data_IF_016050426688
#
_entry.id   IF_016050426688
#
_cell.length_a   1.000
_cell.length_b   1.000
_cell.length_c   1.000
_cell.angle_alpha   90.00
_cell.angle_beta   90.00
_cell.angle_gamma   90.00
#
_symmetry.space_group_name_H-M   'P 1'
#
loop_
_entity.id
_entity.type
_entity.pdbx_description
1 polymer ?
#
# COMPACT_ATOMS: atom_id res chain seq x y z
N UNK A 1 -25.16 15.48 7.57
CA UNK A 1 -25.11 16.22 6.26
C UNK A 1 -24.92 17.77 5.87
N UNK A 2 -25.66 18.56 6.61
CA UNK A 2 -25.18 19.99 6.73
C UNK A 2 -24.29 20.56 6.77
N UNK A 3 -23.24 20.09 7.74
CA UNK A 3 -22.03 19.97 7.36
C UNK A 3 -20.78 19.83 6.44
N UNK A 4 -21.18 19.11 6.19
CA UNK A 4 -20.95 18.49 4.77
C UNK A 4 -20.92 19.50 3.54
N UNK A 5 -21.86 19.67 3.14
CA UNK A 5 -22.22 20.13 2.51
C UNK A 5 -21.61 21.98 2.00
N UNK A 6 -21.92 22.68 3.56
CA UNK A 6 -20.68 23.07 4.16
C UNK A 6 -19.43 23.55 3.25
N UNK A 7 -18.29 21.95 3.59
CA UNK A 7 -17.11 21.98 3.55
C UNK A 7 -16.84 22.12 2.27
N UNK A 8 -17.76 21.64 1.02
CA UNK A 8 -17.13 20.95 -0.21
C UNK A 8 -17.56 22.74 -0.49
N UNK A 9 -18.73 23.30 -0.22
CA UNK A 9 -18.59 24.63 -0.74
C UNK A 9 -17.48 25.66 -0.47
N UNK A 10 -17.25 25.07 0.91
CA UNK A 10 -16.42 26.54 1.70
C UNK A 10 -15.05 25.61 0.45
N UNK A 11 -14.76 25.11 0.09
CA UNK A 11 -13.28 24.24 -0.49
C UNK A 11 -13.78 24.68 -2.42
N UNK A 12 -15.03 24.90 -2.54
CA UNK A 12 -15.27 25.43 -3.87
C UNK A 12 -15.34 26.65 -4.58
N UNK A 13 -15.91 27.34 -3.32
CA UNK A 13 -15.75 29.17 -2.96
C UNK A 13 -14.30 29.65 -3.02
N UNK A 14 -13.56 28.83 -1.60
CA UNK A 14 -12.23 29.31 -2.67
C UNK A 14 -11.39 29.32 -3.47
N UNK A 15 -11.90 28.29 -4.21
CA UNK A 15 -10.84 27.99 -5.81
C UNK A 15 -11.62 29.24 -7.06
N UNK A 16 -12.74 29.74 -6.81
CA UNK A 16 -13.66 30.73 -7.33
C UNK A 16 -12.83 31.93 -7.17
N UNK A 17 -12.74 32.04 -6.07
CA UNK A 17 -12.43 33.92 -5.55
C UNK A 17 -11.15 34.28 -5.86
N UNK A 18 -10.19 32.92 -6.53
CA UNK A 18 -8.72 33.51 -6.66
C UNK A 18 -8.33 34.00 -8.27
N UNK A 19 -9.99 33.65 -8.94
CA UNK A 19 -9.65 33.99 -10.70
C UNK A 19 -10.62 35.38 -10.58
N UNK A 20 -10.66 36.47 -9.90
CA UNK A 20 -11.53 37.56 -10.22
C UNK A 20 -10.94 38.76 -9.86
N UNK A 21 -9.32 39.09 -9.43
CA UNK A 21 -9.06 39.87 -9.14
C UNK A 21 -7.52 40.30 -9.99
N UNK A 22 -8.38 40.93 -11.38
CA UNK A 22 -7.36 41.80 -12.38
C UNK A 22 -8.27 42.14 -12.54
N UNK A 23 -8.13 43.93 -12.37
CA UNK A 23 -8.38 45.06 -13.21
C UNK A 23 -8.77 45.97 -12.71
N UNK A 24 -7.89 46.95 -12.38
CA UNK A 24 -8.39 48.22 -12.49
C UNK A 24 -7.36 49.19 -11.51
N UNK A 25 -6.58 49.89 -12.24
CA UNK A 25 -6.12 51.39 -11.91
C UNK A 25 -6.67 52.61 -12.47
N UNK A 26 -7.39 52.98 -11.45
CA UNK A 26 -7.31 54.53 -11.66
C UNK A 26 -7.06 55.80 -10.38
N UNK A 27 -6.23 57.05 -10.76
CA UNK A 27 -5.87 57.64 -9.28
C UNK A 27 -6.97 58.49 -8.57
N UNK A 28 -6.46 58.52 -7.61
CA UNK A 28 -7.61 59.88 -6.57
C UNK A 28 -6.51 59.89 -5.00
N UNK A 29 -6.62 61.40 -5.10
CA UNK A 29 -5.99 62.21 -3.91
C UNK A 29 -5.68 61.31 -2.51
N UNK A 30 -5.34 62.30 -1.88
CA UNK A 30 -4.77 61.85 0.01
C UNK A 30 -5.63 61.54 0.61
N UNK A 31 -6.92 62.08 0.85
CA UNK A 31 -8.13 61.47 1.27
C UNK A 31 -8.56 60.20 1.09
N UNK A 32 -8.23 59.43 0.04
CA UNK A 32 -8.14 57.75 -1.02
C UNK A 32 -7.09 57.14 0.07
N UNK A 33 -6.02 57.58 0.42
CA UNK A 33 -5.27 57.07 1.12
C UNK A 33 -5.48 56.57 2.80
N UNK A 34 -6.04 57.21 3.58
CA UNK A 34 -6.34 56.56 4.88
C UNK A 34 -7.62 55.77 4.33
N UNK A 35 -8.86 55.44 3.90
CA UNK A 35 -9.49 54.68 3.52
C UNK A 35 -8.98 53.42 3.24
N UNK A 36 -8.11 53.78 2.16
CA UNK A 36 -7.47 52.55 1.75
C UNK A 36 -6.52 51.47 2.77
N UNK A 37 -6.05 52.13 3.47
CA UNK A 37 -4.75 51.63 4.33
C UNK A 37 -6.03 50.70 5.24
N UNK A 38 -7.20 51.91 5.69
CA UNK A 38 -7.98 50.90 6.90
C UNK A 38 -8.88 49.77 5.79
N UNK A 39 -9.26 49.64 5.01
CA UNK A 39 -9.59 48.36 4.08
C UNK A 39 -8.46 47.58 4.05
N UNK A 40 -7.60 47.60 3.41
CA UNK A 40 -6.41 46.74 3.55
C UNK A 40 -6.22 46.60 5.12
N UNK A 41 -6.49 46.90 6.08
CA UNK A 41 -5.39 46.57 7.38
C UNK A 41 -6.86 45.40 7.78
N UNK A 42 -8.43 46.05 7.08
CA UNK A 42 -9.17 45.17 7.68
C UNK A 42 -9.29 43.84 6.18
N UNK A 43 -8.88 43.71 5.78
CA UNK A 43 -8.30 42.86 4.51
C UNK A 43 -7.67 41.74 5.14
N UNK A 44 -6.24 42.19 5.55
CA UNK A 44 -5.52 41.73 6.35
C UNK A 44 -5.88 40.88 7.81
N UNK A 45 -6.55 41.80 8.55
CA UNK A 45 -6.86 40.66 9.56
C UNK A 45 -8.21 39.93 9.06
N UNK A 46 -8.79 40.16 8.17
CA UNK A 46 -9.78 38.93 7.78
C UNK A 46 -9.06 37.94 6.73
N UNK A 47 -8.11 38.05 6.33
CA UNK A 47 -6.95 36.98 6.09
C UNK A 47 -6.02 36.36 7.12
N UNK A 48 -5.68 37.27 8.46
CA UNK A 48 -5.13 36.59 9.08
C UNK A 48 -5.88 35.19 9.97
N UNK A 49 -7.39 35.39 9.91
CA UNK A 49 -8.44 35.02 10.85
C UNK A 49 -8.88 34.16 9.87
N UNK A 50 -8.76 34.02 8.48
CA UNK A 50 -8.88 32.90 7.91
C UNK A 50 -7.69 32.14 7.78
N UNK A 51 -6.33 32.36 7.64
CA UNK A 51 -5.50 31.59 7.87
C UNK A 51 -5.53 30.94 9.22
N UNK A 52 -5.66 31.41 10.11
CA UNK A 52 -6.06 30.92 11.67
C UNK A 52 -7.00 29.73 11.54
N UNK A 53 -7.24 30.01 10.99
CA UNK A 53 -9.18 28.83 10.66
C UNK A 53 -8.38 27.58 9.70
N UNK A 54 -8.19 28.14 8.90
CA UNK A 54 -7.27 27.19 7.71
C UNK A 54 -6.42 26.02 8.50
N UNK A 55 -5.40 26.67 9.62
CA UNK A 55 -4.24 25.72 10.16
C UNK A 55 -4.91 25.22 11.13
N UNK A 56 -5.98 25.47 11.80
CA UNK A 56 -6.97 24.83 12.35
C UNK A 56 -7.45 23.48 12.11
N UNK A 57 -7.84 23.44 11.17
CA UNK A 57 -8.27 22.91 9.96
C UNK A 57 -7.72 21.57 9.48
N UNK A 58 -6.63 22.17 9.50
CA UNK A 58 -5.23 20.97 8.48
C UNK A 58 -4.65 19.90 9.57
N UNK A 59 -5.55 20.19 11.33
CA UNK A 59 -4.97 19.42 12.25
C UNK A 59 -6.24 18.15 11.62
N UNK A 60 -7.05 18.55 11.91
CA UNK A 60 -8.67 17.65 11.92
C UNK A 60 -8.22 16.74 10.17
N UNK A 61 -8.12 17.57 8.92
CA UNK A 61 -8.58 17.17 7.76
C UNK A 61 -7.22 17.49 6.57
N UNK A 62 -6.36 16.64 6.66
CA UNK A 62 -5.58 16.65 5.51
C UNK A 62 -5.59 15.47 4.62
N UNK A 63 -5.97 15.82 3.60
CA UNK A 63 -6.05 15.44 2.19
C UNK A 63 -5.15 15.17 1.58
N UNK A 64 -4.76 14.16 1.05
CA UNK A 64 -4.03 13.75 -0.18
C UNK A 64 -4.24 12.86 -0.79
N UNK A 65 -3.76 12.92 -2.37
CA UNK A 65 -3.97 12.47 -3.45
C UNK A 65 -3.20 11.60 -4.28
N UNK A 66 -3.16 10.60 -5.40
CA UNK A 66 -2.12 10.19 -5.58
C UNK A 66 -3.16 9.68 -6.97
N UNK A 67 -2.56 9.56 -8.43
CA UNK A 67 -2.84 8.81 -9.41
C UNK A 67 -1.44 7.79 -10.28
N UNK A 68 -1.64 7.32 -10.98
CA UNK A 68 -0.97 5.75 -11.26
C UNK A 68 -1.49 5.55 -12.69
N UNK A 69 -1.07 5.89 -14.16
CA UNK A 69 -1.19 6.22 -15.30
C UNK A 69 -0.16 5.06 -15.86
N UNK A 70 -0.33 3.74 -16.89
CA UNK A 70 0.81 2.80 -16.51
C UNK A 70 0.48 2.44 -18.27
N UNK A 71 1.45 2.30 -19.03
CA UNK A 71 1.71 1.32 -20.07
C UNK A 71 2.53 0.31 -19.62
N UNK A 72 1.85 -1.11 -20.50
CA UNK A 72 2.64 -2.36 -20.04
C UNK A 72 2.48 -2.91 -21.64
N UNK A 73 3.60 -3.58 -21.32
CA UNK A 73 4.01 -4.79 -23.12
C UNK A 73 3.98 -5.65 -21.91
N UNK A 74 3.60 -6.91 -22.69
CA UNK A 74 4.39 -8.26 -22.06
C UNK A 74 4.40 -8.97 -23.42
N UNK A 75 5.20 -10.14 -23.31
CA UNK A 75 5.12 -11.31 -24.37
C UNK A 75 4.15 -12.31 -24.35
N UNK A 76 3.91 -13.07 -24.77
CA UNK A 76 3.02 -14.11 -25.57
C UNK A 76 3.43 -15.22 -24.34
N UNK A 77 2.80 -15.09 -23.04
CA UNK A 77 3.31 -16.65 -21.88
C UNK A 77 2.38 -17.70 -22.18
N UNK A 78 2.79 -18.63 -20.99
CA UNK A 78 2.00 -19.58 -21.19
C UNK A 78 0.56 -19.46 -20.27
N UNK A 79 0.26 -17.68 -19.31
CA UNK A 79 -1.28 -17.55 -18.79
C UNK A 79 -1.65 -16.52 -20.58
N UNK A 80 -1.27 -15.68 -20.96
CA UNK A 80 -1.47 -15.07 -22.28
C UNK A 80 -1.54 -15.88 -23.69
N UNK A 81 -2.09 -16.56 -24.17
CA UNK A 81 -1.98 -16.58 -25.19
C UNK A 81 -1.62 -16.07 -26.91
N UNK A 82 -1.45 -14.64 -26.36
CA UNK A 82 -0.77 -13.27 -27.42
C UNK A 82 -0.46 -12.37 -26.35
N UNK A 83 0.58 -11.79 -27.08
CA UNK A 83 1.22 -10.57 -26.33
C UNK A 83 0.18 -9.41 -26.21
N UNK A 84 0.33 -8.70 -25.10
CA UNK A 84 -0.39 -7.88 -24.56
C UNK A 84 0.59 -6.15 -24.87
N UNK A 85 -0.21 -5.36 -25.07
CA UNK A 85 -0.09 -3.65 -24.85
C UNK A 85 -0.88 -3.11 -24.51
N UNK A 86 -1.03 -2.53 -23.54
CA UNK A 86 -1.99 -1.89 -23.25
C UNK A 86 -1.62 -0.60 -22.37
N UNK A 87 -2.73 0.83 -22.12
CA UNK A 87 -2.28 1.37 -21.37
C UNK A 87 -3.36 1.55 -20.15
N UNK A 88 -3.43 1.63 -19.34
CA UNK A 88 -4.19 1.68 -17.97
C UNK A 88 -4.14 2.25 -17.02
N UNK A 89 -5.07 3.25 -16.30
CA UNK A 89 -5.48 3.79 -15.11
C UNK A 89 -5.34 2.60 -13.72
N UNK A 90 -3.64 2.51 -12.71
CA UNK A 90 -3.29 1.65 -12.07
C UNK A 90 -4.16 2.16 -11.03
N UNK A 91 -4.05 2.99 -10.62
CA UNK A 91 -4.59 3.50 -9.44
C UNK A 91 -5.41 5.17 -9.29
N UNK A 92 -6.16 5.71 -9.07
CA UNK A 92 -6.74 6.49 -8.79
C UNK A 92 -7.24 7.22 -7.08
N UNK A 93 -5.84 7.27 -6.35
CA UNK A 93 -6.01 7.25 -4.88
C UNK A 93 -6.40 8.31 -4.18
N UNK A 94 -7.48 8.56 -3.30
CA UNK A 94 -7.15 9.97 -2.11
C UNK A 94 -7.33 9.13 -0.24
N UNK A 95 -6.94 10.44 0.11
CA UNK A 95 -6.87 9.37 1.21
C UNK A 95 -7.24 11.03 2.63
N UNK A 96 -7.95 10.99 3.09
CA UNK A 96 -8.45 11.64 4.28
C UNK A 96 -7.84 11.23 5.62
N UNK A 97 -7.12 12.03 6.19
CA UNK A 97 -6.50 11.75 7.87
C UNK A 97 -6.55 13.30 8.32
N UNK A 98 -6.51 12.71 9.87
CA UNK A 98 -7.20 13.83 10.77
C UNK A 98 -6.80 13.15 12.11
N UNK A 99 -6.22 14.24 12.88
CA UNK A 99 -6.00 14.21 14.48
C UNK A 99 -7.45 15.04 14.99
N UNK A 100 -8.52 13.71 15.17
CA UNK A 100 -9.50 14.56 16.19
C UNK A 100 -9.09 14.78 17.69
N UNK A 101 -8.62 14.55 18.36
CA UNK A 101 -7.39 14.89 19.66
C UNK A 101 -5.61 14.68 19.49
N UNK A 102 -5.42 16.00 20.16
CA UNK A 102 -4.05 16.07 20.63
C UNK A 102 -3.73 16.21 22.20
N UNK A 103 -3.64 14.96 22.75
CA UNK A 103 -3.03 15.52 24.58
C UNK A 103 -1.54 15.25 24.59
N UNK A 104 -1.65 15.67 25.89
CA UNK A 104 0.01 15.71 26.73
C UNK A 104 0.84 14.22 26.61
N UNK A 105 2.09 14.01 26.66
CA UNK A 105 2.53 12.53 26.21
C UNK A 105 2.47 11.59 25.34
N UNK A 106 1.90 12.03 23.95
CA UNK A 106 1.70 11.86 22.74
C UNK A 106 -0.09 11.19 22.81
N UNK A 107 -0.45 11.26 23.43
CA UNK A 107 -2.09 10.94 23.71
C UNK A 107 -2.79 11.36 22.30
N UNK A 108 -3.55 10.78 21.58
CA UNK A 108 -4.21 11.20 20.56
C UNK A 108 -5.28 10.66 20.12
N UNK A 109 -6.32 10.61 19.25
CA UNK A 109 -7.59 10.03 18.42
C UNK A 109 -7.15 10.20 17.04
N UNK A 110 -6.91 9.55 15.85
CA UNK A 110 -6.65 9.86 14.86
C UNK A 110 -7.63 9.13 13.69
N UNK A 111 -7.84 9.20 12.67
CA UNK A 111 -8.72 8.61 11.92
C UNK A 111 -8.48 8.95 10.64
N UNK A 112 -8.34 7.23 9.11
CA UNK A 112 -7.71 7.56 8.21
C UNK A 112 -9.39 7.00 7.09
N UNK A 113 -10.33 7.87 6.22
CA UNK A 113 -10.47 7.37 4.92
C UNK A 113 -9.43 7.20 3.57
N UNK A 114 -9.80 6.26 3.13
CA UNK A 114 -8.53 5.91 1.75
C UNK A 114 -9.38 5.38 1.01
N UNK A 115 -9.47 6.01 -0.08
CA UNK A 115 -10.46 5.25 -1.21
C UNK A 115 -9.08 5.17 -3.06
N UNK A 116 -9.48 4.33 -3.23
CA UNK A 116 -8.98 4.03 -4.87
C UNK A 116 -10.24 4.35 -5.51
N UNK A 117 -10.34 5.15 -6.66
CA UNK A 117 -11.21 5.64 -7.61
C UNK A 117 -11.47 4.47 -8.69
N UNK A 118 -9.77 4.00 -9.03
CA UNK A 118 -9.58 3.40 -10.48
C UNK A 118 -9.97 1.76 -10.03
N UNK A 119 -10.65 1.13 -9.13
CA UNK A 119 -11.84 0.49 -8.83
C UNK A 119 -13.27 0.19 -8.70
N UNK A 120 -13.69 1.24 -8.98
CA UNK A 120 -14.86 1.31 -9.47
C UNK A 120 -15.59 0.74 -11.09
N UNK A 121 -16.23 -0.34 -10.72
CA UNK A 121 -17.64 -0.46 -10.03
C UNK A 121 -17.05 -1.08 -9.24
N UNK A 122 -16.39 -1.77 -8.96
CA UNK A 122 -15.65 -2.83 -7.62
C UNK A 122 -15.49 -1.61 -5.95
N UNK A 123 -15.00 -2.47 -5.20
CA UNK A 123 -14.99 -1.41 -3.84
C UNK A 123 -13.80 -0.81 -3.73
N UNK A 124 -14.60 0.86 -3.83
CA UNK A 124 -13.26 1.91 -4.11
C UNK A 124 -12.67 2.00 -2.16
N UNK A 125 -13.66 1.81 -1.31
CA UNK A 125 -12.88 2.20 0.05
C UNK A 125 -11.86 1.02 0.27
N UNK A 126 -10.57 1.36 0.46
CA UNK A 126 -9.53 0.67 1.01
C UNK A 126 -9.26 0.43 2.45
N UNK A 127 -8.86 1.95 3.07
CA UNK A 127 -9.11 2.00 4.47
C UNK A 127 -10.17 2.88 5.37
N UNK A 128 -10.54 2.29 6.20
CA UNK A 128 -11.58 2.72 7.21
C UNK A 128 -11.18 2.78 8.36
N UNK A 129 -10.72 3.66 9.14
CA UNK A 129 -10.23 3.17 10.85
C UNK A 129 -9.95 4.77 11.45
N UNK A 130 -10.92 4.10 13.24
CA UNK A 130 -9.96 5.04 14.02
C UNK A 130 -9.59 4.38 14.95
N UNK A 131 -8.08 5.17 15.44
CA UNK A 131 -7.11 4.90 16.28
C UNK A 131 -7.17 5.72 18.00
N UNK A 132 -6.82 5.25 18.83
CA UNK A 132 -6.81 6.12 20.15
C UNK A 132 -5.85 5.19 20.43
N UNK A 133 -4.75 6.40 20.48
CA UNK A 133 -3.21 5.99 21.14
C UNK A 133 -3.18 7.01 22.58
N UNK A 134 -3.57 6.72 23.65
CA UNK A 134 -3.23 7.41 25.06
C UNK A 134 -1.84 7.45 25.54
N UNK A 135 -0.81 6.52 24.73
CA UNK A 135 0.78 6.93 24.87
C UNK A 135 1.78 6.19 23.76
N UNK A 136 2.67 6.42 23.81
CA UNK A 136 3.50 6.29 22.37
C UNK A 136 3.71 4.48 22.61
N UNK A 137 3.73 4.27 23.53
CA UNK A 137 3.61 2.39 23.54
C UNK A 137 2.49 1.52 23.41
N UNK A 138 1.13 2.44 23.47
CA UNK A 138 -0.09 1.72 23.04
C UNK A 138 -0.98 2.75 22.51
N UNK A 139 -1.14 1.42 21.48
CA UNK A 139 -2.20 2.18 20.59
C UNK A 139 -3.28 0.80 20.08
N UNK A 140 -4.53 1.61 20.37
CA UNK A 140 -5.94 0.48 19.60
C UNK A 140 -6.26 1.23 18.35
N UNK A 141 -6.45 0.53 17.30
CA UNK A 141 -7.04 0.90 16.21
C UNK A 141 -8.37 -0.26 15.51
N UNK A 142 -9.01 0.34 15.51
CA UNK A 142 -10.66 -0.36 14.89
C UNK A 142 -11.03 -0.02 13.46
N UNK A 143 -11.40 -0.80 12.60
CA UNK A 143 -11.83 -0.67 11.52
C UNK A 143 -11.22 -1.20 10.13
N UNK A 144 -11.06 -1.02 8.90
CA UNK A 144 -10.82 -1.67 7.95
C UNK A 144 -9.21 -0.89 7.70
N UNK A 145 -8.32 -2.06 7.58
CA UNK A 145 -6.79 -1.32 7.20
C UNK A 145 -5.95 -2.21 6.88
N UNK A 146 -4.65 -1.70 6.48
CA UNK A 146 -3.51 -2.71 5.74
C UNK A 146 -2.92 -3.23 6.90
N UNK A 147 -3.26 -4.90 6.48
CA UNK A 147 -2.31 -6.03 7.85
C UNK A 147 -1.07 -5.50 7.55
N UNK A 148 -0.25 -5.09 8.49
CA UNK A 148 0.86 -5.26 8.60
C UNK A 148 2.14 -6.30 8.01
N UNK A 149 1.73 -7.00 7.61
CA UNK A 149 2.32 -8.32 7.81
C UNK A 149 3.16 -8.40 6.58
N UNK A 150 4.14 -7.78 5.98
CA UNK A 150 5.19 -7.54 5.32
C UNK A 150 5.53 -5.62 5.14
N UNK A 151 6.98 -5.89 5.11
CA UNK A 151 7.75 -4.17 5.12
C UNK A 151 6.65 -3.92 3.39
N UNK A 152 7.21 -4.60 2.41
CA UNK A 152 6.39 -3.95 0.89
C UNK A 152 4.96 -3.89 1.11
N UNK A 153 4.50 -5.22 1.38
CA UNK A 153 3.00 -4.43 1.62
C UNK A 153 2.52 -3.56 2.30
N UNK A 154 3.61 -3.14 2.95
CA UNK A 154 3.32 -1.98 4.08
C UNK A 154 3.77 -0.34 3.37
N UNK A 155 4.08 -0.47 2.30
CA UNK A 155 4.52 0.77 1.69
C UNK A 155 3.75 1.10 0.28
N UNK A 156 3.59 2.50 0.62
CA UNK A 156 2.61 3.93 -0.01
C UNK A 156 2.93 2.80 -1.81
N UNK A 157 2.04 2.27 -2.73
CA UNK A 157 2.44 2.56 -3.89
C UNK A 157 3.07 3.93 -4.57
N UNK A 158 2.45 4.88 -4.13
CA UNK A 158 3.17 6.21 -4.84
C UNK A 158 4.79 6.67 -4.42
N UNK A 159 5.09 5.73 -3.28
CA UNK A 159 6.33 5.54 -2.79
C UNK A 159 7.22 4.57 -3.28
N UNK A 160 7.23 3.52 -3.89
CA UNK A 160 7.45 2.56 -3.93
C UNK A 160 8.73 2.40 -5.01
N UNK A 161 9.95 1.61 -5.17
CA UNK A 161 10.61 2.36 -5.70
C UNK A 161 11.30 1.44 -7.49
N UNK A 162 10.00 0.02 -7.15
CA UNK A 162 9.76 -1.06 -8.18
C UNK A 162 7.80 -0.43 -8.62
N UNK A 163 7.74 -0.88 -9.70
CA UNK A 163 6.42 -1.02 -10.13
C UNK A 163 6.05 -2.34 -9.43
N UNK A 164 6.11 -3.22 -10.08
CA UNK A 164 5.57 -4.55 -9.20
C UNK A 164 5.62 -4.92 -7.96
N UNK A 165 4.80 -5.04 -7.17
CA UNK A 165 5.08 -6.20 -5.88
C UNK A 165 5.50 -7.23 -6.24
N UNK A 166 6.42 -8.06 -5.18
CA UNK A 166 7.01 -9.32 -5.31
C UNK A 166 5.78 -10.39 -5.55
N UNK A 167 6.53 -11.50 -6.20
CA UNK A 167 5.46 -12.62 -5.79
C UNK A 167 4.90 -13.21 -4.60
N UNK A 168 6.50 -13.07 -3.77
CA UNK A 168 6.01 -13.74 -2.27
C UNK A 168 5.21 -12.84 -1.36
N UNK A 169 5.32 -10.96 -2.10
CA UNK A 169 4.29 -10.36 -0.86
C UNK A 169 2.52 -10.46 -1.64
N UNK A 170 2.45 -10.71 -3.24
CA UNK A 170 1.09 -10.95 -3.77
C UNK A 170 0.78 -12.52 -3.62
N UNK A 171 1.33 -13.16 -2.93
CA UNK A 171 1.04 -14.62 -3.00
C UNK A 171 0.76 -15.38 -1.53
N UNK A 172 1.40 -14.45 -0.52
CA UNK A 172 1.62 -14.68 0.87
C UNK A 172 1.21 -13.84 1.72
N UNK A 173 1.02 -12.33 1.56
CA UNK A 173 0.64 -11.25 2.28
C UNK A 173 -0.27 -10.68 1.47
N UNK A 174 -1.60 -11.12 0.68
CA UNK A 174 -2.78 -11.27 0.16
C UNK A 174 -2.85 -9.81 -0.61
N UNK A 175 -1.37 -9.59 -1.29
CA UNK A 175 -1.42 -8.04 -1.51
C UNK A 175 -1.35 -8.10 -3.49
N UNK A 176 -2.06 -9.25 -3.86
CA UNK A 176 -2.38 -9.34 -5.26
C UNK A 176 -3.71 -9.66 -5.62
N UNK A 177 -3.72 -10.51 -7.01
CA UNK A 177 -4.83 -11.04 -7.11
C UNK A 177 -4.52 -12.69 -7.15
N UNK A 178 -3.47 -12.91 -6.83
CA UNK A 178 -2.95 -14.17 -7.20
C UNK A 178 -2.53 -14.56 -6.01
N UNK A 179 -3.53 -13.92 -4.70
CA UNK A 179 -3.34 -15.29 -3.20
C UNK A 179 -3.42 -16.47 -3.12
N UNK A 180 -3.19 -17.01 -2.34
CA UNK A 180 -2.44 -18.55 -2.26
C UNK A 180 -4.00 -19.09 -1.98
N UNK A 181 -5.04 -18.05 -0.88
CA UNK A 181 -5.96 -18.29 -0.48
C UNK A 181 -7.35 -17.90 -1.76
N UNK A 182 -7.22 -17.53 -3.22
CA UNK A 182 -8.03 -17.16 -3.87
C UNK A 182 -8.61 -15.74 -4.01
N UNK A 183 -8.16 -15.21 -2.58
CA UNK A 183 -8.64 -13.87 -2.34
C UNK A 183 -8.13 -12.57 -3.06
N UNK A 184 -8.71 -11.84 -3.55
CA UNK A 184 -8.39 -10.76 -4.57
C UNK A 184 -8.41 -9.77 -3.23
N UNK A 185 -7.62 -9.53 -2.76
CA UNK A 185 -7.30 -8.45 -1.63
C UNK A 185 -5.89 -7.72 -1.64
N UNK A 186 -6.06 -6.03 -1.75
CA UNK A 186 -5.07 -5.16 -0.58
C UNK A 186 -4.36 -5.40 0.53
N UNK A 187 -3.81 -6.27 0.99
CA UNK A 187 -3.41 -6.62 2.12
C UNK A 187 -4.21 -6.26 3.07
N UNK A 188 -5.70 -5.74 3.04
CA UNK A 188 -6.90 -5.12 3.49
C UNK A 188 -7.73 -6.32 4.25
N UNK A 189 -7.97 -5.77 5.16
CA UNK A 189 -9.33 -5.91 6.39
C UNK A 189 -10.05 -5.39 7.44
N UNK A 190 -10.86 -5.85 7.60
CA UNK A 190 -11.82 -5.41 8.94
C UNK A 190 -11.20 -6.25 10.39
N UNK A 191 -11.11 -5.12 10.78
CA UNK A 191 -10.52 -6.03 12.33
C UNK A 191 -10.02 -4.87 13.46
N UNK A 192 -9.47 -5.47 14.19
CA UNK A 192 -9.03 -5.05 15.46
C UNK A 192 -7.28 -4.84 15.57
N UNK A 193 -6.56 -4.00 15.92
CA UNK A 193 -5.05 -4.16 16.46
C UNK A 193 -4.67 -3.56 17.53
N UNK A 194 -3.80 -3.93 17.96
CA UNK A 194 -2.97 -3.30 19.50
C UNK A 194 -1.57 -2.83 18.18
N UNK A 195 -0.77 -1.77 18.73
CA UNK A 195 0.41 -1.44 18.40
C UNK A 195 0.91 -0.39 19.14
N UNK A 196 2.44 -0.31 19.30
CA UNK A 196 2.89 0.69 19.94
C UNK A 196 4.55 0.56 19.80
N UNK A 197 5.73 1.86 20.32
CA UNK A 197 6.45 1.26 20.50
C UNK A 197 7.43 1.58 21.43
N UNK A 198 8.19 1.18 21.64
CA UNK A 198 9.28 0.75 22.57
C UNK A 198 10.53 1.65 22.35
N UNK A 199 11.36 2.01 23.15
CA UNK A 199 12.82 2.49 23.46
C UNK A 199 12.87 3.69 22.04
N UNK A 200 12.28 4.67 22.93
CA UNK A 200 12.06 6.19 21.95
C UNK A 200 13.42 7.08 21.67
N UNK A 201 13.81 7.16 20.26
CA UNK A 201 15.42 7.79 20.33
C UNK A 201 15.00 8.76 18.96
N UNK A 202 15.20 9.80 18.68
CA UNK A 202 15.45 10.73 17.93
C UNK A 202 14.16 10.74 17.15
N UNK A 203 13.02 10.50 17.60
CA UNK A 203 11.94 10.47 16.94
C UNK A 203 11.33 9.32 16.21
N UNK A 204 11.92 8.36 16.46
CA UNK A 204 11.38 6.77 16.28
C UNK A 204 11.56 6.10 17.33
N UNK A 205 10.80 4.94 17.43
CA UNK A 205 11.16 3.31 18.33
C UNK A 205 11.84 2.11 17.78
N UNK A 206 12.34 2.33 18.59
CA UNK A 206 14.05 0.98 18.35
C UNK A 206 12.85 -0.20 18.00
N UNK A 207 11.90 -0.14 19.20
CA UNK A 207 11.14 -1.81 19.17
C UNK A 207 9.68 -1.16 18.99
N UNK A 208 8.97 -2.34 17.53
CA UNK A 208 7.67 -1.66 17.38
C UNK A 208 7.15 -2.75 17.29
N UNK A 209 5.69 -2.47 17.93
CA UNK A 209 4.64 -3.96 17.73
C UNK A 209 3.76 -3.63 17.09
N UNK A 210 2.83 -4.70 16.21
CA UNK A 210 1.51 -4.85 16.24
C UNK A 210 0.81 -6.38 16.15
N UNK A 211 -0.31 -6.23 16.81
CA UNK A 211 -0.82 -8.02 17.13
C UNK A 211 -2.33 -7.30 17.16
N UNK A 212 -2.79 -8.52 16.53
CA UNK A 212 -4.26 -7.99 16.62
C UNK A 212 -5.48 -9.30 15.66
N UNK A 213 -6.43 -8.71 15.57
CA UNK A 213 -7.42 -10.27 14.70
C UNK A 213 -8.22 -9.50 13.28
N UNK A 214 -8.70 -10.12 12.42
CA UNK A 214 -9.29 -9.42 11.53
C UNK A 214 -9.88 -10.71 10.81
N UNK A 215 -11.02 -10.25 10.19
CA UNK A 215 -11.90 -11.12 9.68
C UNK A 215 -11.31 -12.70 8.90
N UNK A 216 -10.25 -12.42 7.96
CA UNK A 216 -9.44 -13.03 7.24
C UNK A 216 -10.30 -12.89 5.76
N UNK A 217 -11.22 -12.66 5.26
CA UNK A 217 -11.63 -12.62 4.33
C UNK A 217 -11.75 -11.42 3.23
N UNK A 218 -10.66 -10.53 3.53
CA UNK A 218 -10.53 -9.26 2.67
C UNK A 218 -11.12 -8.29 3.17
N UNK A 219 -11.53 -7.12 1.73
CA UNK A 219 -11.82 -5.69 1.55
C UNK A 219 -12.68 -5.82 1.86
N UNK A 220 -13.19 -5.17 3.19
CA UNK A 220 -14.90 -4.76 2.87
C UNK A 220 -15.76 -5.97 2.87
N UNK A 221 -15.40 -6.91 3.36
CA UNK A 221 -16.15 -8.29 3.40
C UNK A 221 -16.41 -8.65 4.60
N UNK A 222 -17.87 -9.59 4.92
CA UNK A 222 -17.72 -10.12 5.83
C UNK A 222 -17.26 -11.10 6.21
N UNK A 223 -16.64 -11.37 7.25
CA UNK A 223 -16.62 -12.79 8.05
C UNK A 223 -17.70 -14.04 6.98
N UNK A 224 -16.88 -14.86 6.50
CA UNK A 224 -17.67 -16.13 5.81
C UNK A 224 -16.84 -17.41 6.93
N UNK A 225 -16.71 -17.68 8.10
CA UNK A 225 -16.49 -18.47 8.83
C UNK A 225 -16.44 -18.19 9.94
N UNK A 226 -16.39 -18.83 10.88
CA UNK A 226 -17.08 -18.43 12.76
C UNK A 226 -15.22 -18.29 13.59
N UNK A 227 -14.24 -18.52 12.37
CA UNK A 227 -12.53 -18.02 13.08
C UNK A 227 -12.26 -16.39 12.88
N UNK A 228 -11.33 -16.31 13.28
CA UNK A 228 -10.15 -14.95 13.11
C UNK A 228 -9.02 -14.99 13.02
N UNK A 229 -8.99 -14.04 11.95
CA UNK A 229 -7.47 -14.23 11.46
C UNK A 229 -6.72 -13.67 12.63
N UNK A 230 -5.37 -14.49 13.46
CA UNK A 230 -4.90 -13.64 14.25
C UNK A 230 -3.37 -13.50 13.67
N UNK A 231 -2.82 -12.06 13.69
CA UNK A 231 -1.40 -11.24 13.44
C UNK A 231 -1.12 -10.89 14.76
N UNK A 232 0.44 -10.97 14.26
CA UNK A 232 1.38 -10.19 14.95
C UNK A 232 2.56 -9.96 14.22
N UNK A 233 3.56 -8.87 14.55
CA UNK A 233 4.51 -8.42 13.79
C UNK A 233 5.20 -7.62 15.06
N UNK A 234 6.58 -8.30 14.79
CA UNK A 234 7.61 -7.19 15.88
C UNK A 234 8.91 -6.47 14.68
N UNK A 235 8.87 -5.17 15.24
CA UNK A 235 9.73 -4.62 14.05
C UNK A 235 11.17 -3.77 15.04
N UNK A 236 12.37 -4.49 14.60
CA UNK A 236 13.44 -3.44 15.76
C UNK A 236 14.13 -2.86 14.45
N UNK A 237 14.65 -1.37 14.84
CA UNK A 237 14.98 -0.45 14.13
C UNK A 237 16.06 0.30 14.74
N UNK A 238 17.33 -0.45 14.46
CA UNK A 238 18.52 0.22 14.94
C UNK A 238 18.78 1.48 14.60
N UNK A 239 18.62 1.77 13.48
CA UNK A 239 18.58 3.30 13.10
C UNK A 239 17.19 3.87 12.05
N UNK A 240 17.06 5.18 11.84
CA UNK A 240 15.97 5.44 11.17
C UNK A 240 15.98 4.97 10.32
N UNK A 241 16.89 4.47 8.96
CA UNK A 241 16.54 3.86 7.54
C UNK A 241 17.23 2.58 7.63
N UNK A 242 17.08 1.68 9.04
CA UNK A 242 17.34 0.01 8.59
C UNK A 242 16.03 0.02 9.83
N UNK A 243 15.33 -1.60 9.43
CA UNK A 243 14.44 -1.96 10.17
C UNK A 243 14.80 -3.56 9.81
N UNK A 244 14.48 -4.47 10.50
CA UNK A 244 14.02 -5.69 10.87
C UNK A 244 13.14 -5.97 11.23
N UNK A 245 12.07 -7.12 10.83
CA UNK A 245 10.57 -7.58 11.25
C UNK A 245 11.11 -8.85 11.18
N UNK A 246 9.56 -9.60 11.84
CA UNK A 246 9.62 -10.95 11.96
C UNK A 246 7.80 -10.72 12.05
N UNK A 247 7.33 -11.21 11.39
CA UNK A 247 5.84 -11.35 11.38
C UNK A 247 5.13 -12.94 11.61
N UNK A 248 4.05 -13.17 11.46
CA UNK A 248 3.33 -14.39 11.98
C UNK A 248 1.68 -14.37 11.92
N UNK A 249 1.16 -15.02 11.32
CA UNK A 249 -0.61 -15.13 10.56
C UNK A 249 -0.70 -16.22 11.04
N UNK A 250 -1.81 -16.32 11.54
CA UNK A 250 -3.04 -17.48 11.82
C UNK A 250 -4.73 -17.61 11.08
N UNK A 251 -4.78 -18.12 10.83
CA UNK A 251 -6.43 -18.25 10.19
C UNK A 251 -6.98 -19.43 9.60
N UNK A 252 -7.93 -19.04 8.87
CA UNK A 252 -8.80 -20.23 8.11
C UNK A 252 -9.46 -19.22 6.51
N UNK A 253 -9.31 -20.35 5.83
CA UNK A 253 -9.75 -20.33 4.43
C UNK A 253 -10.66 -21.24 4.15
N UNK A 254 -11.74 -20.51 3.24
CA UNK A 254 -12.80 -20.89 2.54
C UNK A 254 -12.85 -22.06 1.34
N UNK A 255 -12.36 -23.75 1.49
CA UNK A 255 -11.89 -24.51 0.44
C UNK A 255 -12.95 -24.16 -0.44
N UNK A 256 -14.22 -23.91 -0.42
CA UNK A 256 -15.19 -23.59 -1.62
C UNK A 256 -14.46 -22.59 -2.39
N UNK A 257 -14.71 -21.81 -1.89
CA UNK A 257 -14.21 -20.31 -2.87
C UNK A 257 -12.73 -20.41 -3.57
N UNK A 258 -11.70 -21.23 -3.10
CA UNK A 258 -10.59 -21.40 -3.65
C UNK A 258 -11.08 -22.37 -4.48
N UNK A 259 -11.29 -23.10 -4.32
CA UNK A 259 -11.85 -24.37 -5.06
C UNK A 259 -12.56 -23.94 -6.50
N UNK A 260 -12.89 -22.40 -6.70
CA UNK A 260 -14.11 -22.51 -7.37
C UNK A 260 -13.31 -21.37 -8.31
N UNK A 261 -12.48 -20.51 -7.39
CA UNK A 261 -11.19 -19.23 -8.35
C UNK A 261 -10.13 -20.43 -8.95
N UNK A 262 -9.80 -21.10 -8.45
CA UNK A 262 -8.64 -21.75 -8.82
C UNK A 262 -8.75 -23.66 -8.70
N UNK A 263 -9.95 -23.91 -9.66
CA UNK A 263 -10.28 -25.59 -9.23
C UNK A 263 -8.85 -26.43 -9.78
N UNK A 264 -8.02 -26.28 -10.58
CA UNK A 264 -6.74 -27.01 -10.75
C UNK A 264 -5.66 -27.37 -9.33
N UNK A 265 -5.68 -26.04 -9.43
CA UNK A 265 -5.04 -25.78 -8.10
C UNK A 265 -4.96 -26.33 -6.64
N UNK A 266 -6.43 -26.53 -6.48
CA UNK A 266 -7.31 -27.55 -5.06
C UNK A 266 -7.68 -28.19 -5.43
N UNK A 267 -8.06 -28.60 -6.38
CA UNK A 267 -8.59 -30.46 -7.07
C UNK A 267 -8.14 -31.85 -5.86
N UNK A 268 -7.30 -31.36 -5.66
CA UNK A 268 -6.33 -32.46 -4.74
C UNK A 268 -7.33 -32.29 -3.08
N UNK A 269 -7.62 -30.96 -2.96
CA UNK A 269 -8.00 -30.65 -1.44
C UNK A 269 -9.17 -31.65 -0.92
N UNK A 270 -10.26 -31.46 -2.02
CA UNK A 270 -11.20 -32.18 -1.96
C UNK A 270 -11.36 -33.60 -1.57
N UNK A 271 -10.02 -34.21 -1.29
CA UNK A 271 -9.79 -35.91 -0.86
C UNK A 271 -10.10 -35.56 0.66
N UNK A 272 -10.17 -34.85 0.97
CA UNK A 272 -10.13 -34.98 2.51
C UNK A 272 -11.93 -34.97 3.15
N UNK A 273 -12.35 -35.03 2.00
CA UNK A 273 -13.88 -35.26 2.32
C UNK A 273 -15.32 -34.47 3.12
N UNK A 274 -14.30 -33.89 3.49
CA UNK A 274 -15.47 -32.98 4.73
C UNK A 274 -15.33 -31.30 5.31
N UNK A 275 -14.21 -31.07 4.63
CA UNK A 275 -13.65 -29.57 5.50
C UNK A 275 -13.91 -28.36 4.43
N UNK A 276 -15.70 -27.57 4.70
CA UNK A 276 -15.57 -26.37 4.26
C UNK A 276 -14.14 -25.19 4.56
N UNK A 277 -13.11 -25.31 5.30
CA UNK A 277 -12.64 -24.83 5.45
C UNK A 277 -10.82 -25.25 5.77
N UNK A 278 -10.15 -24.61 5.55
CA UNK A 278 -8.51 -24.82 5.87
C UNK A 278 -8.03 -23.69 6.81
N UNK A 279 -7.18 -24.76 7.49
CA UNK A 279 -6.50 -23.72 8.40
C UNK A 279 -5.15 -22.86 7.36
N UNK A 280 -5.15 -21.52 7.62
CA UNK A 280 -3.93 -20.87 7.08
C UNK A 280 -2.57 -20.41 7.80
N UNK A 281 -1.78 -21.11 8.13
CA UNK A 281 -0.15 -20.51 8.68
C UNK A 281 0.48 -19.60 7.61
N UNK A 282 0.91 -18.17 7.99
CA UNK A 282 2.00 -17.63 7.39
C UNK A 282 2.89 -17.29 8.41
N UNK A 283 4.14 -16.88 7.86
CA UNK A 283 5.41 -16.68 8.86
C UNK A 283 6.40 -15.95 7.90
N UNK A 284 7.45 -15.29 8.32
CA UNK A 284 8.36 -14.55 7.67
C UNK A 284 8.83 -13.43 8.56
N UNK A 285 9.66 -13.51 7.97
CA UNK A 285 10.79 -12.08 8.18
C UNK A 285 11.75 -11.58 7.32
N UNK A 286 12.41 -10.10 6.96
CA UNK A 286 13.28 -9.44 6.19
C UNK A 286 14.11 -8.20 7.06
N UNK A 287 14.60 -7.57 6.07
CA UNK A 287 15.19 -6.70 6.70
C UNK A 287 14.75 -5.26 5.69
N UNK A 288 14.41 -3.90 5.90
CA UNK A 288 14.19 -2.80 5.00
C UNK A 288 15.57 -1.54 5.31
N UNK A 289 16.36 -1.28 4.45
CA UNK A 289 16.61 -0.14 4.45
C UNK A 289 16.49 0.89 3.02
N UNK A 290 16.23 2.17 4.03
CA UNK A 290 15.48 3.28 3.15
C UNK A 290 16.42 4.60 3.12
N UNK A 291 17.48 4.60 2.99
CA UNK A 291 18.46 5.58 2.97
C UNK A 291 18.48 6.69 2.08
N UNK A 292 19.21 8.12 2.20
CA UNK A 292 19.04 8.78 1.58
C UNK A 292 19.48 8.90 0.04
N UNK A 293 20.87 7.90 -0.22
CA UNK A 293 21.17 7.42 -1.34
C UNK A 293 21.78 6.16 -1.85
N UNK A 294 20.77 5.08 -0.98
CA UNK A 294 20.69 4.01 -1.04
C UNK A 294 19.29 3.69 -0.62
N UNK A 295 19.02 2.54 -1.05
CA UNK A 295 17.58 1.55 -0.83
C UNK A 295 18.00 -0.04 -1.14
N UNK A 296 17.56 -0.57 0.29
CA UNK A 296 18.01 -2.10 -0.22
C UNK A 296 16.43 -2.52 0.87
N UNK A 297 16.14 -4.22 0.33
CA UNK A 297 14.80 -5.03 1.06
C UNK A 297 15.06 -6.11 0.31
N UNK A 298 14.46 -6.83 1.42
CA UNK A 298 14.13 -8.50 1.41
C UNK A 298 12.90 -8.80 2.00
N UNK A 299 12.51 -9.80 1.90
CA UNK A 299 11.59 -10.48 2.85
C UNK A 299 11.77 -12.31 2.40
N UNK A 300 11.57 -13.20 3.01
CA UNK A 300 11.45 -14.07 3.52
C UNK A 300 9.92 -14.38 3.70
N UNK A 301 8.96 -15.12 3.07
CA UNK A 301 7.59 -15.99 3.34
C UNK A 301 7.05 -16.75 2.89
N UNK A 302 6.82 -17.21 4.07
CA UNK A 302 6.35 -18.73 4.05
C UNK A 302 4.81 -19.29 4.66
N UNK A 303 4.27 -20.47 3.88
CA UNK A 303 3.15 -20.69 4.90
C UNK A 303 2.44 -22.43 4.25
N UNK A 304 1.75 -22.34 5.13
CA UNK A 304 0.50 -23.74 5.05
C UNK A 304 -0.49 -23.02 4.43
N UNK A 305 -0.99 -23.71 3.61
CA UNK A 305 -2.88 -23.38 3.44
C UNK A 305 -3.65 -24.51 3.17
N UNK A 306 -3.79 -25.16 4.52
CA UNK A 306 -4.02 -26.48 5.30
C UNK A 306 -2.83 -27.34 4.91
N UNK A 307 -2.81 -28.53 3.84
CA UNK A 307 -1.58 -29.66 4.29
C UNK A 307 -0.62 -28.57 2.53
N UNK A 308 -0.73 -27.97 2.14
CA UNK A 308 -0.34 -27.29 0.92
C UNK A 308 0.93 -26.23 1.55
N UNK A 309 2.28 -26.47 1.13
CA UNK A 309 3.13 -25.46 2.01
C UNK A 309 3.53 -24.62 0.47
N UNK A 310 3.37 -23.18 1.04
CA UNK A 310 4.11 -22.26 -0.35
C UNK A 310 5.15 -21.51 0.36
N UNK A 311 5.87 -21.06 -0.52
CA UNK A 311 7.04 -19.80 0.32
C UNK A 311 7.57 -18.67 -1.49
N UNK A 312 7.73 -17.95 -0.47
CA UNK A 312 8.52 -16.91 -1.88
C UNK A 312 9.60 -15.93 -1.01
N UNK A 313 10.63 -15.88 -1.65
CA UNK A 313 11.65 -14.63 -1.34
C UNK A 313 11.90 -13.54 -2.55
N UNK A 314 11.97 -12.32 -1.65
CA UNK A 314 12.47 -11.67 -3.07
C UNK A 314 13.71 -10.49 -2.12
N UNK A 315 14.72 -10.18 -2.80
CA UNK A 315 15.42 -9.31 -2.54
C UNK A 315 15.49 -7.54 -3.93
N UNK A 316 15.21 -6.36 -3.15
CA UNK A 316 15.65 -5.28 -4.35
C UNK A 316 16.25 -4.77 -3.44
N UNK A 317 17.37 -3.59 -4.46
CA UNK A 317 18.47 -2.74 -4.00
C UNK A 317 18.56 -1.81 -4.95
N UNK A 318 19.18 -0.68 -4.78
CA UNK A 318 19.44 0.12 -5.76
C UNK A 318 19.82 1.62 -5.09
N UNK A 319 20.51 2.38 -6.23
CA UNK A 319 20.78 3.85 -5.81
C UNK A 319 20.30 4.59 -6.43
N UNK A 320 19.98 5.90 -5.58
CA UNK A 320 19.49 7.31 -5.86
C UNK A 320 20.15 8.33 -5.65
N UNK A 321 20.15 9.26 -6.95
CA UNK A 321 21.31 10.11 -7.15
C UNK A 321 20.39 11.22 -7.31
N UNK A 322 21.08 12.53 -6.60
CA UNK A 322 20.39 13.73 -6.71
C UNK A 322 20.92 14.31 -8.16
N UNK A 323 20.46 14.74 -8.47
CA UNK A 323 21.03 15.96 -9.73
C UNK A 323 20.90 17.05 -9.39
N UNK A 324 22.01 17.96 -9.97
CA UNK A 324 22.29 18.88 -9.51
C UNK A 324 21.53 20.24 -10.01
N UNK A 325 21.43 21.54 -9.48
CA UNK A 325 20.39 23.09 -9.48
C UNK A 325 19.19 22.16 -9.14
N UNK A 326 18.83 21.39 -8.32
CA UNK A 326 17.28 21.08 -7.87
C UNK A 326 16.89 20.42 -9.34
N UNK A 327 16.93 19.49 -10.30
CA UNK A 327 16.80 18.64 -10.92
C UNK A 327 16.26 17.52 -11.04
N UNK A 328 15.79 17.08 -10.00
CA UNK A 328 15.12 15.95 -8.79
C UNK A 328 16.19 15.10 -8.76
N UNK A 329 14.94 13.86 -8.48
CA UNK A 329 16.55 12.93 -7.93
C UNK A 329 16.11 11.39 -8.88
N UNK A 330 16.99 11.21 -10.02
CA UNK A 330 17.24 9.59 -10.50
C UNK A 330 17.42 8.31 -9.66
N UNK A 331 16.56 7.32 -9.72
CA UNK A 331 17.05 5.78 -9.27
C UNK A 331 17.09 5.13 -10.51
N UNK A 332 18.02 4.03 -9.91
CA UNK A 332 18.41 2.93 -10.57
C UNK A 332 18.10 1.51 -9.69
N UNK A 333 17.45 0.84 -9.76
CA UNK A 333 17.60 -0.91 -8.90
C UNK A 333 17.31 -1.92 -9.51
N UNK A 334 17.53 -3.17 -9.19
CA UNK A 334 17.36 -4.26 -9.40
C UNK A 334 16.60 -5.29 -8.43
N UNK A 335 15.32 -6.15 -8.62
CA UNK A 335 15.16 -7.11 -8.09
C UNK A 335 14.92 -8.35 -8.26
N UNK A 336 15.47 -9.17 -7.72
CA UNK A 336 15.02 -10.73 -7.89
C UNK A 336 14.08 -11.28 -6.68
N UNK A 337 12.87 -12.26 -7.47
CA UNK A 337 11.88 -12.39 -6.52
C UNK A 337 11.67 -14.29 -7.17
N UNK A 338 11.63 -15.20 -6.07
CA UNK A 338 10.86 -15.95 -6.49
C UNK A 338 9.73 -16.43 -5.09
N UNK A 339 8.93 -17.30 -5.54
CA UNK A 339 7.74 -17.96 -5.44
C UNK A 339 7.62 -19.26 -5.93
N UNK A 340 7.21 -20.11 -4.91
CA UNK A 340 6.95 -21.63 -5.24
C UNK A 340 5.61 -21.75 -4.35
N UNK A 341 4.45 -22.14 -5.06
CA UNK A 341 3.04 -22.85 -4.60
C UNK A 341 3.20 -24.09 -4.12
N UNK A 342 2.96 -25.04 -3.13
CA UNK A 342 2.82 -26.18 -3.49
C UNK A 342 4.46 -26.52 -3.48
N UNK A 343 5.22 -25.95 -2.93
CA UNK A 343 6.60 -26.73 -2.82
C UNK A 343 6.88 -27.99 -2.19
N UNK A 344 5.78 -28.64 -1.83
CA UNK A 344 6.12 -30.16 -1.17
C UNK A 344 4.90 -30.83 -1.12
N UNK A 345 4.21 -31.39 -1.92
CA UNK A 345 3.22 -32.25 -1.80
C UNK A 345 3.22 -33.22 -0.36
N UNK A 346 3.10 -32.99 0.93
CA UNK A 346 2.67 -33.98 1.88
C UNK A 346 2.04 -35.09 1.67
N UNK A 347 1.20 -35.22 0.61
CA UNK A 347 0.14 -36.22 0.67
C UNK A 347 0.44 -37.51 0.10
N UNK A 348 1.19 -37.26 -1.49
CA UNK A 348 1.68 -37.70 -1.96
C UNK A 348 3.65 -38.19 -1.87
N UNK A 349 3.89 -37.11 -1.06
CA UNK A 349 5.38 -37.39 -0.69
C UNK A 349 6.31 -36.60 -2.05
N UNK A 350 5.91 -35.67 -2.88
CA UNK A 350 7.10 -35.17 -4.26
C UNK A 350 7.03 -34.00 -4.33
N UNK A 351 7.25 -33.51 -5.40
CA UNK A 351 7.19 -32.26 -6.00
C UNK A 351 6.77 -32.09 -7.09
N UNK A 352 5.65 -33.09 -7.45
CA UNK A 352 5.09 -33.18 -8.62
C UNK A 352 4.29 -31.78 -8.77
N UNK A 353 3.50 -31.18 -8.01
CA UNK A 353 2.77 -30.02 -8.16
C UNK A 353 3.04 -29.07 -7.33
N UNK A 354 4.55 -28.70 -7.48
CA UNK A 354 5.28 -27.53 -7.22
C UNK A 354 4.94 -26.44 -8.79
N UNK A 355 4.43 -25.26 -8.21
CA UNK A 355 4.47 -24.04 -9.07
C UNK A 355 5.65 -23.05 -9.20
N UNK A 356 6.49 -23.11 -9.66
CA UNK A 356 7.48 -22.44 -9.05
C UNK A 356 7.75 -20.88 -10.46
N UNK A 357 7.57 -19.98 -9.54
CA UNK A 357 7.25 -18.26 -10.52
C UNK A 357 8.67 -17.91 -9.85
N UNK A 358 9.93 -17.36 -10.91
CA UNK A 358 11.10 -16.37 -10.61
C UNK A 358 10.57 -15.34 -11.43
N UNK A 359 11.39 -13.81 -11.15
CA UNK A 359 11.59 -12.75 -11.88
C UNK A 359 12.66 -12.00 -11.48
N UNK A 360 13.15 -11.26 -12.66
CA UNK A 360 14.26 -11.06 -12.26
C UNK A 360 14.06 -8.92 -13.33
N UNK A 361 13.91 -8.15 -11.99
CA UNK A 361 13.29 -6.43 -12.34
C UNK A 361 14.69 -5.96 -12.44
N UNK A 362 14.50 -4.80 -13.46
CA UNK A 362 14.94 -3.66 -13.22
C UNK A 362 14.30 -2.52 -13.15
N UNK A 363 14.30 -1.52 -12.36
CA UNK A 363 13.93 0.02 -12.55
C UNK A 363 14.68 0.99 -12.50
N UNK A 364 13.93 2.11 -13.45
CA UNK A 364 14.53 3.21 -13.26
C UNK A 364 13.84 4.26 -13.33
N UNK A 365 13.77 5.26 -12.22
CA UNK A 365 12.93 6.16 -11.67
C UNK A 365 13.29 7.58 -12.04
N UNK A 366 12.60 8.28 -12.02
CA UNK A 366 13.35 10.04 -12.13
C UNK A 366 11.71 10.61 -11.65
N UNK A 367 12.31 11.52 -10.31
CA UNK A 367 11.53 12.33 -9.74
C UNK A 367 12.09 13.69 -9.94
N UNK A 368 11.34 14.27 -10.80
CA UNK A 368 11.80 15.90 -11.20
C UNK A 368 11.78 17.01 -10.26
N UNK A 369 10.23 16.72 -9.77
CA UNK A 369 9.90 17.68 -8.41
C UNK A 369 9.19 16.33 -7.86
N UNK A 370 8.70 16.76 -5.91
CA UNK A 370 8.18 15.75 -5.30
C UNK A 370 6.99 15.29 -5.80
N UNK A 371 6.02 16.48 -6.67
CA UNK A 371 4.73 16.13 -7.13
C UNK A 371 4.46 14.76 -8.56
N UNK A 372 6.08 14.72 -9.19
CA UNK A 372 5.90 14.21 -10.24
C UNK A 372 6.60 13.09 -10.57
N UNK A 373 6.87 11.98 -10.54
CA UNK A 373 7.42 10.78 -10.73
C UNK A 373 7.06 9.70 -12.17
N UNK A 374 8.36 8.89 -12.79
CA UNK A 374 8.09 8.46 -13.71
C UNK A 374 8.93 7.29 -13.56
N UNK A 375 8.64 6.12 -13.73
CA UNK A 375 9.40 5.17 -13.69
C UNK A 375 9.42 3.96 -14.69
N UNK A 376 10.47 3.59 -15.37
CA UNK A 376 10.28 2.51 -16.55
C UNK A 376 10.80 1.11 -15.41
N UNK A 377 10.19 -0.07 -16.10
CA UNK A 377 10.87 -1.18 -15.64
C UNK A 377 10.68 -2.67 -16.43
N UNK A 378 11.80 -3.08 -16.92
CA UNK A 378 11.86 -4.17 -17.08
C UNK A 378 11.89 -5.53 -16.73
N UNK A 379 11.25 -6.46 -17.19
CA UNK A 379 11.04 -7.35 -16.38
C UNK A 379 11.03 -9.07 -17.24
N UNK A 380 12.33 -9.92 -16.43
CA UNK A 380 12.18 -11.59 -17.39
C UNK A 380 11.48 -12.35 -15.82
N UNK A 381 10.34 -13.02 -16.42
CA UNK A 381 9.61 -13.80 -15.86
C UNK A 381 9.76 -15.43 -16.35
N UNK A 382 9.95 -15.96 -15.23
CA UNK A 382 10.33 -17.34 -15.62
C UNK A 382 9.04 -18.51 -14.46
N UNK A 383 8.12 -19.33 -15.65
CA UNK A 383 7.36 -19.99 -14.87
C UNK A 383 6.92 -21.70 -14.79
N UNK A 384 7.50 -22.51 -13.94
CA UNK A 384 7.90 -23.63 -14.33
C UNK A 384 6.80 -24.42 -13.55
N UNK A 385 6.16 -25.53 -14.16
CA UNK A 385 4.66 -26.03 -13.75
C UNK A 385 4.93 -27.52 -13.86
N UNK A 386 4.97 -28.14 -12.65
CA UNK A 386 5.58 -29.29 -12.65
C UNK A 386 4.80 -30.71 -13.45
N UNK A 387 3.33 -30.05 -12.96
CA UNK A 387 2.33 -31.20 -13.05
C UNK A 387 1.83 -30.82 -14.48
N UNK A 388 1.90 -30.40 -15.71
CA UNK A 388 0.86 -30.67 -17.13
C UNK A 388 2.05 -30.56 -18.07
N UNK A 389 3.66 -30.60 -17.92
CA UNK A 389 4.83 -30.94 -18.45
C UNK A 389 5.77 -30.23 -18.24
N UNK A 390 7.20 -31.06 -18.36
CA UNK A 390 7.99 -29.70 -17.94
C UNK A 390 8.33 -28.58 -18.69
N UNK A 391 7.14 -27.86 -19.02
CA UNK A 391 7.31 -26.66 -19.94
C UNK A 391 7.52 -25.95 -19.03
N UNK A 392 8.92 -24.77 -19.61
CA UNK A 392 9.45 -23.68 -18.58
C UNK A 392 9.17 -22.65 -19.91
N UNK A 393 8.16 -21.35 -19.13
CA UNK A 393 7.85 -20.55 -19.86
C UNK A 393 8.73 -19.15 -19.54
N UNK A 394 9.20 -18.56 -20.80
CA UNK A 394 9.71 -17.68 -19.88
C UNK A 394 9.11 -16.27 -20.96
N UNK A 395 8.82 -15.09 -19.99
CA UNK A 395 8.21 -13.52 -20.64
C UNK A 395 8.74 -13.10 -20.47
N UNK A 396 9.20 -11.52 -21.27
CA UNK A 396 9.41 -10.47 -20.97
C UNK A 396 8.50 -9.45 -20.50
N UNK A 397 8.80 -8.26 -19.96
CA UNK A 397 8.20 -7.55 -19.60
C UNK A 397 8.62 -5.63 -19.84
N UNK A 398 7.61 -5.01 -20.20
CA UNK A 398 8.17 -3.77 -19.99
C UNK A 398 6.90 -2.75 -19.93
N UNK A 399 7.54 -1.93 -18.45
CA UNK A 399 6.12 -1.40 -17.77
C UNK A 399 6.85 0.04 -17.33
N UNK A 400 5.84 1.00 -18.22
CA UNK A 400 6.03 2.49 -17.99
C UNK A 400 5.09 3.09 -16.86
N UNK A 401 4.97 4.06 -15.96
CA UNK A 401 4.07 4.49 -15.10
C UNK A 401 4.76 5.57 -14.70
N UNK A 402 3.67 6.67 -14.55
CA UNK A 402 3.51 8.14 -14.49
C UNK A 402 2.75 8.36 -13.10
N UNK A 403 3.09 8.83 -11.89
CA UNK A 403 2.63 9.06 -10.61
C UNK A 403 2.47 10.72 -10.69
N UNK A 404 1.50 10.77 -10.70
CA UNK A 404 1.29 12.58 -10.17
C UNK A 404 1.05 12.53 -8.25
N UNK A 405 1.21 13.27 -7.74
CA UNK A 405 0.81 13.58 -6.20
C UNK A 405 0.56 14.64 -5.77
N UNK A 406 -0.34 14.93 -4.47
CA UNK A 406 -0.83 15.92 -4.40
C UNK A 406 -1.05 16.06 -2.75
#
# INVERSE_FOLDING_TARGET
>A
MKRFYILVCALLAAATLSAQESTTTTDKSATDKSATIESLNARLTKSEKRIAILGKLEQYLKVTAFFQGQYEWHDADSEHSTSVSTFSLRRARFSLTGDLYKGKKGAKIDYRFYFDLARIPKNPMLDMWIRYQPVKEFAIQLGQFKNPFSFEASISPSKYDFIDFSYAVCNLAKMGSNDVCGLNVTARDLGFMLLGGFIHRDGYSILNYHVGVLNGNGLNEKDNNKSKDVFGRITVKPSKDFALAAYYQWGEANLLHMLNDKPDLYADYRWNGSAEYVTTHRWGGGFNYDGKKAFARGEYIAGLTGAMPSEGLYVEAGKRFNLAENRGMFWAGGMVDYFCRNCFDYIHRDTKNAAIEMRYSVCLGYTPVKYFRVQLAYSLEQRIHHTFSNNRHFGNGVKLMVTGMF
#
